data_IF_715984247693
#
_entry.id   IF_715984247693
#
_cell.length_a   1.000
_cell.length_b   1.000
_cell.length_c   1.000
_cell.angle_alpha   90.00
_cell.angle_beta   90.00
_cell.angle_gamma   90.00
#
_symmetry.space_group_name_H-M   'P 1'
#
loop_
_entity.id
_entity.type
_entity.pdbx_description
1 polymer ?
#
# COMPACT_ATOMS: atom_id res chain seq x y z
N UNK A 1 -59.49 22.27 -4.83
CA UNK A 1 -59.83 20.85 -4.24
C UNK A 1 -58.93 19.95 -3.66
N UNK A 2 -59.31 19.65 -2.32
CA UNK A 2 -58.51 18.54 -1.20
C UNK A 2 -59.72 17.73 -1.60
N UNK A 3 -60.02 16.34 -1.04
CA UNK A 3 -59.37 16.27 0.17
C UNK A 3 -58.69 15.07 0.23
N UNK A 4 -57.80 14.55 1.25
CA UNK A 4 -58.01 14.09 2.81
C UNK A 4 -56.93 13.52 3.16
N UNK A 5 -56.69 13.88 4.88
CA UNK A 5 -55.94 13.01 5.95
C UNK A 5 -56.12 11.74 6.38
N UNK A 6 -55.13 11.09 6.85
CA UNK A 6 -55.37 10.29 7.99
C UNK A 6 -54.02 9.51 8.11
N UNK A 7 -53.57 8.68 9.53
CA UNK A 7 -53.62 9.43 11.06
C UNK A 7 -52.66 8.66 12.04
N UNK A 8 -52.03 9.42 12.78
CA UNK A 8 -50.92 8.89 13.36
C UNK A 8 -51.61 8.14 14.68
N UNK A 9 -50.57 7.39 15.16
CA UNK A 9 -50.50 7.83 16.89
C UNK A 9 -48.86 7.63 17.44
N UNK A 10 -48.89 9.17 17.91
CA UNK A 10 -47.83 8.90 19.30
C UNK A 10 -48.11 7.95 20.58
N UNK A 11 -46.84 7.40 21.49
CA UNK A 11 -47.29 6.68 22.54
C UNK A 11 -46.23 6.44 23.02
N UNK A 12 -45.15 6.45 24.35
CA UNK A 12 -45.40 7.46 25.16
C UNK A 12 -45.02 6.79 27.04
N UNK A 13 -43.89 6.97 27.06
CA UNK A 13 -43.58 6.85 28.37
C UNK A 13 -43.93 5.60 29.43
N UNK A 14 -42.02 5.92 29.94
CA UNK A 14 -42.21 4.76 31.36
C UNK A 14 -40.54 5.16 32.25
N UNK A 15 -41.12 5.97 33.31
CA UNK A 15 -39.67 5.66 33.86
C UNK A 15 -39.88 4.93 35.01
N UNK A 16 -39.02 4.07 35.67
CA UNK A 16 -39.20 4.15 37.47
C UNK A 16 -38.12 2.51 37.47
N UNK A 17 -37.23 2.66 38.36
CA UNK A 17 -36.79 3.72 39.31
C UNK A 17 -36.13 2.36 40.73
N UNK A 18 -34.81 2.94 41.04
CA UNK A 18 -34.24 2.80 42.45
C UNK A 18 -34.38 1.42 42.89
N UNK A 19 -32.88 1.07 43.45
CA UNK A 19 -32.64 0.48 44.91
C UNK A 19 -30.83 -0.51 45.04
N UNK A 20 -30.19 0.42 45.98
CA UNK A 20 -29.89 -0.01 46.90
C UNK A 20 -28.97 -1.52 47.15
N UNK A 21 -28.35 -1.61 47.36
CA UNK A 21 -27.41 -1.51 48.55
C UNK A 21 -26.19 -2.37 49.18
N UNK A 22 -25.44 -1.71 49.94
CA UNK A 22 -24.44 -2.98 50.58
C UNK A 22 -22.94 -3.18 50.30
N UNK A 23 -22.21 -2.56 51.44
CA UNK A 23 -21.41 -2.82 52.68
C UNK A 23 -20.91 -3.82 52.59
N UNK A 24 -19.34 -4.08 53.05
CA UNK A 24 -18.47 -4.88 53.93
C UNK A 24 -17.35 -4.95 53.46
N UNK A 25 -16.28 -4.07 54.48
CA UNK A 25 -15.39 -5.04 55.01
C UNK A 25 -14.40 -6.13 54.89
N UNK A 26 -13.29 -5.22 55.03
CA UNK A 26 -12.32 -5.76 55.59
C UNK A 26 -11.60 -6.86 56.21
N UNK A 27 -10.08 -6.40 55.85
CA UNK A 27 -9.35 -8.09 56.31
C UNK A 27 -7.97 -7.54 56.34
N UNK A 28 -7.22 -6.95 57.58
CA UNK A 28 -6.05 -6.93 57.75
C UNK A 28 -5.40 -8.08 58.56
N UNK A 29 -4.23 -8.44 58.53
CA UNK A 29 -3.06 -9.42 58.71
C UNK A 29 -2.06 -9.22 58.55
N UNK A 30 -0.68 -8.22 59.20
CA UNK A 30 -0.27 -9.01 60.14
C UNK A 30 0.83 -10.04 59.56
N UNK A 31 2.03 -9.81 59.37
CA UNK A 31 3.41 -9.50 59.77
C UNK A 31 4.05 -11.02 60.60
N UNK A 32 5.12 -11.79 60.17
CA UNK A 32 6.03 -12.42 60.71
C UNK A 32 7.37 -12.61 60.72
N UNK A 33 8.39 -11.67 61.26
CA UNK A 33 9.37 -11.57 60.94
C UNK A 33 10.17 -12.89 61.98
N UNK A 34 11.59 -13.74 61.63
CA UNK A 34 12.18 -13.99 62.22
C UNK A 34 13.25 -14.49 61.97
N UNK A 35 14.26 -13.96 62.54
CA UNK A 35 15.82 -13.39 62.49
C UNK A 35 16.38 -15.03 63.56
N UNK A 36 17.22 -15.67 63.50
CA UNK A 36 18.07 -15.98 64.18
C UNK A 36 19.29 -16.20 64.17
N UNK A 37 20.78 -16.10 64.78
CA UNK A 37 22.03 -16.02 64.22
C UNK A 37 22.82 -17.56 64.39
N UNK A 38 24.30 -17.38 64.62
CA UNK A 38 24.79 -19.11 63.92
C UNK A 38 25.53 -19.46 65.34
N UNK A 39 26.42 -20.68 65.10
CA UNK A 39 27.73 -20.81 66.03
C UNK A 39 28.69 -21.19 65.03
N UNK A 40 29.88 -20.21 65.49
CA UNK A 40 31.64 -20.70 65.69
C UNK A 40 32.18 -21.99 65.37
N UNK A 41 32.98 -21.92 64.90
CA UNK A 41 34.20 -23.01 64.96
C UNK A 41 34.89 -23.61 64.09
N UNK A 42 36.52 -23.27 63.84
CA UNK A 42 37.13 -23.71 63.00
C UNK A 42 37.37 -25.57 63.07
N UNK A 43 38.63 -26.13 62.50
CA UNK A 43 40.31 -24.93 61.66
C UNK A 43 40.10 -26.31 60.35
N UNK A 44 41.39 -25.20 59.74
CA UNK A 44 41.87 -25.38 58.26
C UNK A 44 42.25 -26.28 57.74
N UNK A 45 42.85 -27.33 57.18
CA UNK A 45 43.69 -27.94 56.99
C UNK A 45 44.45 -26.84 55.18
N UNK A 46 45.79 -27.02 55.22
CA UNK A 46 46.51 -26.64 54.52
C UNK A 46 46.55 -27.00 53.41
N UNK A 47 46.12 -27.09 52.06
CA UNK A 47 46.17 -27.86 50.49
C UNK A 47 46.64 -26.33 49.81
N UNK A 48 47.71 -26.58 48.85
CA UNK A 48 48.14 -25.10 48.03
C UNK A 48 48.11 -25.45 46.55
N UNK A 49 47.07 -24.64 45.81
CA UNK A 49 46.72 -25.19 45.08
C UNK A 49 48.24 -24.17 43.57
N UNK A 50 48.55 -25.06 42.46
CA UNK A 50 49.45 -24.38 41.95
C UNK A 50 49.28 -22.86 41.15
N UNK A 51 50.62 -22.62 41.48
CA UNK A 51 50.44 -21.53 40.45
C UNK A 51 49.90 -20.96 38.89
N UNK A 52 48.77 -20.62 38.61
CA UNK A 52 47.94 -19.98 37.04
C UNK A 52 49.01 -18.40 36.81
N UNK A 53 49.59 -18.96 36.31
CA UNK A 53 50.38 -17.51 35.25
C UNK A 53 49.08 -16.58 34.60
N UNK A 54 49.43 -15.26 34.86
CA UNK A 54 48.36 -14.58 34.27
C UNK A 54 48.52 -14.38 32.68
N UNK A 55 47.62 -15.36 31.89
CA UNK A 55 47.85 -14.76 30.42
C UNK A 55 47.12 -13.54 29.93
N UNK A 56 47.77 -12.41 29.89
CA UNK A 56 47.57 -11.40 29.21
C UNK A 56 46.57 -11.67 27.83
N UNK A 57 45.25 -11.85 27.98
CA UNK A 57 44.23 -11.91 26.98
C UNK A 57 43.91 -10.64 26.92
N UNK A 58 44.38 -9.45 26.23
CA UNK A 58 43.64 -8.64 25.35
C UNK A 58 42.35 -8.93 24.53
N UNK A 59 41.26 -8.32 24.59
CA UNK A 59 40.37 -9.13 23.47
C UNK A 59 41.43 -8.32 22.24
N UNK A 60 41.67 -8.76 20.96
CA UNK A 60 41.99 -8.35 20.24
C UNK A 60 40.97 -7.58 19.36
N UNK A 61 40.54 -6.56 19.34
CA UNK A 61 39.64 -5.87 18.67
C UNK A 61 40.25 -6.31 17.38
N UNK A 62 39.53 -6.82 16.45
CA UNK A 62 39.13 -7.31 15.38
C UNK A 62 39.25 -5.90 14.38
N UNK A 63 40.07 -5.53 13.68
CA UNK A 63 40.04 -4.64 12.19
C UNK A 63 39.26 -4.85 11.54
N UNK A 64 37.95 -4.11 11.40
CA UNK A 64 37.02 -4.36 10.63
C UNK A 64 37.21 -5.18 9.70
N UNK A 65 37.00 -5.74 8.88
CA UNK A 65 36.73 -6.81 7.59
C UNK A 65 36.63 -5.66 6.31
N UNK A 66 37.89 -4.94 5.93
CA UNK A 66 37.34 -3.75 5.11
C UNK A 66 37.34 -4.54 3.45
N UNK A 67 37.41 -5.97 3.56
CA UNK A 67 37.60 -6.18 2.30
C UNK A 67 36.50 -7.11 2.10
N UNK A 68 35.82 -7.58 3.12
CA UNK A 68 34.32 -8.33 3.37
C UNK A 68 33.28 -7.11 2.97
N UNK A 69 33.96 -5.37 3.61
CA UNK A 69 33.27 -4.64 3.59
C UNK A 69 33.05 -3.86 2.36
N UNK A 70 34.35 -3.99 1.81
CA UNK A 70 34.56 -3.38 0.75
C UNK A 70 33.80 -4.47 -0.80
N UNK A 71 33.98 -5.38 -0.88
CA UNK A 71 32.78 -6.52 -1.56
C UNK A 71 31.14 -6.54 -1.33
N UNK A 72 31.00 -6.11 -0.01
CA UNK A 72 29.75 -5.92 0.06
C UNK A 72 29.12 -4.71 -0.56
N UNK A 73 30.15 -3.40 -0.64
CA UNK A 73 30.00 -2.17 -1.13
C UNK A 73 29.63 -2.72 -2.70
N UNK A 74 30.58 -3.28 -3.57
CA UNK A 74 30.52 -3.51 -4.79
C UNK A 74 29.02 -4.57 -5.30
N UNK A 75 28.52 -5.10 -4.16
CA UNK A 75 27.55 -5.72 -4.62
C UNK A 75 25.88 -5.10 -4.20
N UNK A 76 26.07 -3.76 -3.62
CA UNK A 76 24.89 -3.25 -2.85
C UNK A 76 24.33 -2.26 -4.21
N UNK A 77 22.87 -2.45 -4.41
CA UNK A 77 22.75 -2.01 -5.32
C UNK A 77 21.89 -0.44 -4.57
N UNK A 78 22.44 0.25 -4.93
CA UNK A 78 22.22 1.62 -4.56
C UNK A 78 20.59 2.38 -4.80
N UNK A 79 20.43 2.42 -5.96
CA UNK A 79 19.09 2.45 -6.12
C UNK A 79 18.03 0.99 -5.47
N UNK A 80 17.92 -0.08 -4.84
CA UNK A 80 16.87 -0.46 -4.12
C UNK A 80 17.57 -0.53 -2.69
N UNK A 81 18.51 0.21 -2.40
CA UNK A 81 18.98 0.84 -0.58
C UNK A 81 17.86 1.72 -0.66
N UNK A 82 18.30 2.78 -1.63
CA UNK A 82 17.85 4.11 -1.03
C UNK A 82 15.75 3.93 -1.42
N UNK A 83 15.74 3.22 -2.49
CA UNK A 83 13.80 3.22 -2.35
C UNK A 83 13.19 2.19 -1.18
N UNK A 84 14.28 1.00 -0.95
CA UNK A 84 14.01 0.24 0.79
C UNK A 84 13.94 1.52 1.64
N UNK A 85 14.60 2.16 1.84
CA UNK A 85 14.68 2.76 3.06
C UNK A 85 13.12 4.06 3.13
N UNK A 86 13.18 4.47 1.88
CA UNK A 86 12.11 5.49 1.47
C UNK A 86 10.59 4.78 1.83
N UNK A 87 10.66 3.42 1.83
CA UNK A 87 9.74 2.65 1.54
C UNK A 87 9.17 2.19 2.90
N UNK A 88 10.21 2.03 4.04
CA UNK A 88 10.27 1.40 5.09
C UNK A 88 10.10 2.56 5.75
N UNK A 89 10.93 3.46 6.01
CA UNK A 89 10.81 4.74 6.90
C UNK A 89 9.85 5.87 6.53
N UNK A 90 9.39 5.60 5.20
CA UNK A 90 8.47 7.02 4.34
C UNK A 90 7.09 6.53 4.36
N UNK A 91 6.76 5.09 3.27
CA UNK A 91 5.39 4.69 3.41
C UNK A 91 5.10 4.07 4.32
N UNK A 92 5.98 3.00 4.75
CA UNK A 92 5.21 2.29 6.29
C UNK A 92 5.58 2.97 7.22
N UNK A 93 6.46 4.12 7.37
CA UNK A 93 6.81 4.42 8.74
C UNK A 93 7.25 3.95 10.26
N UNK A 94 8.10 3.11 9.30
CA UNK A 94 8.21 2.08 10.95
C UNK A 94 9.37 2.94 11.55
N UNK A 95 8.88 2.28 13.00
CA UNK A 95 9.89 3.10 14.30
C UNK A 95 10.73 2.25 14.67
N UNK A 96 11.23 2.74 15.67
CA UNK A 96 12.14 1.70 16.65
C UNK A 96 11.56 0.82 17.50
N UNK A 97 11.41 -0.66 16.76
CA UNK A 97 11.13 -1.80 18.22
C UNK A 97 10.10 -2.07 17.54
N UNK A 98 9.48 -1.69 15.94
CA UNK A 98 8.60 -2.52 14.83
C UNK A 98 9.15 -3.61 14.54
N UNK A 99 8.31 -4.98 14.42
CA UNK A 99 8.70 -6.05 13.30
C UNK A 99 7.86 -5.95 11.85
N UNK A 100 9.51 -6.04 11.22
CA UNK A 100 8.24 -5.83 9.97
C UNK A 100 8.39 -7.02 9.47
N UNK A 101 7.50 -7.63 8.20
CA UNK A 101 7.23 -8.61 7.77
C UNK A 101 7.49 -8.19 6.13
N UNK A 102 8.34 -9.25 5.02
CA UNK A 102 8.40 -9.64 3.91
C UNK A 102 8.01 -10.13 3.23
N UNK A 103 6.60 -10.50 2.87
CA UNK A 103 6.35 -11.57 2.36
C UNK A 103 6.15 -11.99 0.58
N UNK A 104 6.94 -12.99 0.25
CA UNK A 104 7.44 -12.63 -0.91
C UNK A 104 7.56 -13.92 -1.70
N UNK A 105 7.31 -14.24 -3.57
CA UNK A 105 7.42 -15.10 -4.27
C UNK A 105 9.10 -15.34 -5.25
N UNK A 106 9.43 -16.21 -5.21
CA UNK A 106 10.55 -16.71 -5.67
C UNK A 106 11.98 -15.54 -6.36
N UNK A 107 10.89 -14.88 -7.37
CA UNK A 107 11.95 -13.30 -8.15
C UNK A 107 12.17 -12.67 -7.07
N UNK A 108 11.34 -11.93 -6.11
CA UNK A 108 11.41 -11.14 -5.16
C UNK A 108 12.40 -10.76 -4.21
N UNK A 109 12.81 -12.35 -4.05
CA UNK A 109 14.00 -12.17 -3.05
C UNK A 109 15.20 -11.40 -2.66
N UNK A 110 15.67 -11.11 -3.99
CA UNK A 110 16.87 -10.05 -4.03
C UNK A 110 16.22 -9.03 -3.24
N UNK A 111 14.90 -8.21 -3.58
CA UNK A 111 14.50 -6.71 -3.24
C UNK A 111 13.84 -6.64 -1.75
N UNK A 112 13.46 -8.37 -1.30
CA UNK A 112 12.82 -8.39 0.02
C UNK A 112 13.98 -8.42 1.26
N UNK A 113 15.30 -8.99 0.64
CA UNK A 113 16.61 -8.53 1.17
C UNK A 113 16.95 -7.57 1.70
N UNK A 114 17.00 -6.71 0.94
CA UNK A 114 17.40 -5.17 1.09
C UNK A 114 16.00 -4.48 1.63
N UNK A 115 15.11 -4.63 1.49
CA UNK A 115 14.10 -4.01 2.59
C UNK A 115 14.42 -4.76 4.19
N UNK A 116 14.35 -6.11 4.35
CA UNK A 116 14.61 -6.18 6.06
C UNK A 116 15.88 -5.69 6.66
N UNK A 117 16.80 -5.51 5.57
CA UNK A 117 18.08 -4.91 6.13
C UNK A 117 17.86 -3.55 6.24
N UNK A 118 16.90 -2.51 5.42
CA UNK A 118 16.51 -1.70 6.07
C UNK A 118 15.77 -1.42 6.95
N UNK A 119 14.68 -2.50 7.49
CA UNK A 119 14.32 -2.38 8.59
C UNK A 119 15.22 -2.77 9.52
N UNK A 120 15.93 -3.16 9.91
CA UNK A 120 16.47 -3.40 10.70
C UNK A 120 17.50 -2.09 11.11
N UNK A 121 17.61 -1.72 9.92
CA UNK A 121 18.92 -0.51 10.19
C UNK A 121 18.13 0.49 9.93
N UNK A 122 16.44 0.95 10.36
CA UNK A 122 15.81 1.81 11.16
C UNK A 122 15.56 1.48 12.92
N UNK A 123 15.76 0.42 13.05
CA UNK A 123 15.66 -0.14 14.21
C UNK A 123 14.35 -0.97 14.73
N UNK A 124 14.25 -1.46 13.71
CA UNK A 124 13.14 -2.73 13.96
C UNK A 124 13.58 -4.17 13.97
N UNK A 125 13.10 -4.93 13.60
CA UNK A 125 13.09 -6.27 13.46
C UNK A 125 12.43 -6.71 12.18
N UNK A 126 13.17 -8.02 11.65
CA UNK A 126 12.40 -8.24 10.52
C UNK A 126 12.53 -9.35 10.26
N UNK A 127 11.13 -9.77 9.32
CA UNK A 127 11.15 -11.54 9.13
C UNK A 127 10.16 -11.89 7.66
N UNK A 128 11.84 -12.21 6.97
CA UNK A 128 10.68 -13.01 6.02
C UNK A 128 9.76 -14.11 5.63
N UNK A 129 9.06 -13.81 4.86
CA UNK A 129 8.22 -15.40 4.84
C UNK A 129 8.20 -15.24 2.93
N UNK A 130 8.81 -16.52 2.90
CA UNK A 130 9.21 -17.18 1.49
C UNK A 130 7.67 -18.37 1.34
N UNK A 131 6.53 -17.34 -0.03
CA UNK A 131 5.38 -18.52 -0.35
C UNK A 131 5.71 -19.60 -0.94
N UNK A 132 6.92 -19.40 -1.46
CA UNK A 132 7.49 -20.71 -2.35
C UNK A 132 7.79 -21.92 -1.23
N UNK A 133 8.56 -21.90 -0.55
CA UNK A 133 8.58 -22.66 0.97
C UNK A 133 7.60 -23.73 1.63
N UNK A 134 6.02 -23.02 1.49
CA UNK A 134 5.24 -23.81 1.82
C UNK A 134 4.26 -25.00 0.64
N UNK A 135 5.04 -24.93 -0.06
CA UNK A 135 4.37 -25.82 -1.61
C UNK A 135 4.35 -25.19 -3.09
N UNK A 136 4.19 -26.20 -4.01
CA UNK A 136 3.77 -25.66 -5.34
C UNK A 136 2.36 -24.10 -4.78
N UNK A 137 2.75 -23.23 -5.96
CA UNK A 137 1.31 -22.67 -6.04
C UNK A 137 0.18 -22.99 -7.37
N UNK A 138 -0.63 -22.58 -6.86
CA UNK A 138 -1.34 -22.01 -5.77
C UNK A 138 -1.74 -22.41 -4.99
N UNK A 139 -1.50 -21.83 -3.22
CA UNK A 139 -1.71 -22.35 -1.89
C UNK A 139 -3.56 -22.54 -1.89
N UNK A 140 -3.46 -23.55 -1.15
CA UNK A 140 -5.13 -24.01 -1.65
C UNK A 140 -5.57 -23.27 0.41
N UNK A 141 -4.40 -23.37 1.52
CA UNK A 141 -4.54 -23.17 2.71
C UNK A 141 -3.61 -22.07 3.02
N UNK A 142 -4.13 -21.42 3.87
CA UNK A 142 -3.33 -20.15 4.51
C UNK A 142 -2.10 -21.00 5.69
N UNK A 143 -0.91 -20.68 5.31
CA UNK A 143 -0.15 -21.33 6.24
C UNK A 143 0.37 -20.96 7.81
N UNK A 144 0.31 -21.54 8.66
CA UNK A 144 0.52 -20.86 9.47
C UNK A 144 1.05 -20.53 10.03
N UNK A 145 2.35 -20.33 9.99
CA UNK A 145 3.96 -19.61 9.85
C UNK A 145 3.41 -18.07 9.44
N UNK A 146 2.15 -17.69 7.95
CA UNK A 146 2.49 -16.96 7.52
C UNK A 146 1.45 -15.83 8.89
N UNK A 147 0.05 -16.74 9.07
CA UNK A 147 -0.24 -16.26 9.97
C UNK A 147 0.05 -15.97 11.46
N UNK A 148 1.33 -16.79 11.75
CA UNK A 148 1.77 -15.81 12.58
C UNK A 148 3.00 -14.96 12.71
N UNK A 149 3.74 -14.59 11.59
CA UNK A 149 4.47 -13.77 11.51
C UNK A 149 3.42 -12.81 11.30
N UNK A 150 2.32 -12.24 10.50
CA UNK A 150 1.48 -11.24 10.71
C UNK A 150 0.95 -10.93 11.53
N UNK A 151 0.47 -11.75 12.73
CA UNK A 151 0.45 -11.63 14.36
C UNK A 151 1.02 -10.50 14.94
N UNK A 152 2.17 -11.09 14.68
CA UNK A 152 3.63 -10.38 15.00
C UNK A 152 4.27 -9.01 14.69
N UNK A 153 3.42 -8.89 13.47
CA UNK A 153 4.22 -8.05 12.79
C UNK A 153 3.56 -6.36 13.05
N UNK A 154 4.34 -5.08 13.33
CA UNK A 154 3.11 -3.93 13.00
C UNK A 154 3.23 -3.35 11.61
N UNK A 155 4.03 -3.67 10.75
CA UNK A 155 4.22 -3.09 9.29
C UNK A 155 4.66 -4.28 8.62
N UNK A 156 4.46 -4.11 7.08
CA UNK A 156 4.79 -5.34 6.15
C UNK A 156 4.70 -4.82 4.97
N UNK A 157 5.14 -5.91 3.88
CA UNK A 157 4.87 -5.94 2.28
C UNK A 157 4.83 -7.10 2.20
N UNK A 158 3.91 -7.32 0.88
CA UNK A 158 3.33 -8.68 0.45
C UNK A 158 4.17 -7.78 -1.47
N UNK A 159 4.84 -8.84 -1.73
CA UNK A 159 6.20 -8.96 -2.51
C UNK A 159 5.92 -10.17 -3.81
N UNK A 160 4.53 -9.81 -3.98
CA UNK A 160 3.68 -11.37 -4.76
C UNK A 160 2.97 -10.93 -5.44
N UNK A 161 2.62 -11.72 -6.81
CA UNK A 161 1.94 -11.47 -7.60
C UNK A 161 0.80 -13.07 -7.13
N UNK A 162 -0.50 -12.62 -6.61
CA UNK A 162 -0.70 -13.44 -5.91
C UNK A 162 -2.27 -13.88 -7.28
N UNK A 163 -2.35 -14.84 -7.62
CA UNK A 163 -3.59 -15.44 -8.69
C UNK A 163 -4.77 -15.64 -7.94
N UNK A 164 -5.63 -15.41 -8.89
CA UNK A 164 -7.15 -15.88 -8.53
C UNK A 164 -7.71 -16.82 -7.99
N UNK A 165 -6.60 -18.20 -8.35
CA UNK A 165 -6.70 -19.33 -7.54
C UNK A 165 -6.27 -19.10 -6.10
N UNK A 166 -5.57 -18.28 -5.76
CA UNK A 166 -5.19 -18.04 -4.30
C UNK A 166 -6.14 -16.58 -3.63
N UNK A 167 -7.05 -17.00 -4.06
CA UNK A 167 -8.06 -15.63 -3.45
C UNK A 167 -8.38 -15.77 -2.04
N UNK A 168 -8.52 -17.24 -1.20
CA UNK A 168 -8.00 -17.44 0.39
C UNK A 168 -7.46 -16.92 0.86
N UNK A 169 -6.02 -16.62 0.29
CA UNK A 169 -4.45 -16.60 0.79
C UNK A 169 -4.80 -15.05 0.87
N UNK A 170 -5.09 -14.02 -0.42
CA UNK A 170 -5.18 -12.97 -0.30
C UNK A 170 -6.27 -12.27 1.09
N UNK A 171 -7.43 -12.81 1.15
CA UNK A 171 -8.22 -12.53 1.98
C UNK A 171 -7.57 -12.55 3.22
N UNK A 172 -6.92 -14.05 3.63
CA UNK A 172 -6.55 -13.87 4.66
C UNK A 172 -5.65 -13.03 5.65
N UNK A 173 -4.91 -12.61 4.31
CA UNK A 173 -3.92 -11.56 4.63
C UNK A 173 -4.55 -10.42 4.50
N UNK A 174 -5.00 -9.69 4.14
CA UNK A 174 -5.99 -8.57 4.38
C UNK A 174 -6.71 -8.39 5.26
N UNK A 175 -7.44 -9.84 5.79
CA UNK A 175 -8.29 -10.41 7.52
C UNK A 175 -7.33 -10.06 8.51
N UNK A 176 -6.23 -10.22 8.23
CA UNK A 176 -5.15 -10.05 9.61
C UNK A 176 -4.64 -8.75 9.17
N UNK A 177 -4.07 -8.18 8.44
CA UNK A 177 -3.97 -6.36 8.28
C UNK A 177 -4.68 -5.91 8.84
N UNK A 178 -6.02 -5.78 8.69
CA UNK A 178 -7.44 -5.25 8.76
C UNK A 178 -7.20 -5.31 10.98
N UNK A 179 -6.95 -6.95 11.00
CA UNK A 179 -7.58 -7.61 12.62
C UNK A 179 -6.69 -6.75 13.44
N UNK A 180 -4.91 -6.66 13.12
CA UNK A 180 -3.99 -6.27 13.65
C UNK A 180 -3.44 -4.86 13.61
N UNK A 181 -4.29 -3.94 12.72
CA UNK A 181 -4.14 -2.74 12.20
C UNK A 181 -2.93 -2.64 11.60
N UNK A 182 -2.43 -3.38 10.83
CA UNK A 182 -0.73 -3.41 10.25
C UNK A 182 -1.00 -1.99 9.37
N UNK A 183 0.13 -1.95 9.12
CA UNK A 183 0.71 -0.51 7.72
C UNK A 183 1.06 -1.34 6.87
N UNK A 184 0.35 -1.71 5.98
CA UNK A 184 0.92 -2.74 4.90
C UNK A 184 0.84 -2.52 3.45
N UNK A 185 2.08 -2.79 2.83
CA UNK A 185 1.88 -2.25 1.42
C UNK A 185 2.22 -3.16 0.49
N UNK A 186 1.41 -3.16 -0.98
CA UNK A 186 1.32 -4.48 -1.93
C UNK A 186 2.56 -3.44 -3.29
N UNK A 187 3.16 -4.44 -3.69
CA UNK A 187 4.01 -4.20 -4.83
C UNK A 187 4.21 -5.62 -5.28
N UNK A 188 2.88 -5.89 -6.12
CA UNK A 188 2.82 -7.16 -7.14
C UNK A 188 3.54 -7.25 -7.87
N UNK A 189 4.72 -8.55 -8.45
CA UNK A 189 5.78 -8.30 -9.50
C UNK A 189 6.21 -7.23 -9.88
N UNK A 190 6.58 -6.46 -8.83
CA UNK A 190 7.41 -5.05 -9.07
C UNK A 190 8.88 -5.41 -9.18
N UNK A 191 9.25 -4.45 -10.88
CA UNK A 191 10.64 -4.71 -11.32
C UNK A 191 11.82 -3.94 -10.63
N UNK A 192 13.17 -4.28 -10.51
CA UNK A 192 13.94 -2.97 -9.45
C UNK A 192 13.98 -1.91 -10.50
N UNK A 193 13.24 -1.68 -11.94
CA UNK A 193 14.36 -0.66 -12.41
C UNK A 193 12.82 0.21 -12.17
N UNK A 194 11.40 -0.40 -12.15
CA UNK A 194 10.15 0.43 -11.68
C UNK A 194 10.43 0.58 -9.84
N UNK A 195 10.99 0.02 -9.12
CA UNK A 195 11.19 -0.02 -7.63
C UNK A 195 12.15 1.46 -7.45
N UNK A 196 12.99 1.71 -8.64
CA UNK A 196 14.18 2.38 -8.61
C UNK A 196 13.71 3.90 -8.78
N UNK A 197 13.04 3.85 -9.95
CA UNK A 197 12.39 5.02 -10.43
C UNK A 197 11.16 5.68 -9.77
N UNK A 198 9.82 4.66 -9.25
CA UNK A 198 9.01 5.40 -8.65
C UNK A 198 9.28 5.47 -7.05
N UNK A 199 10.15 5.23 -6.62
CA UNK A 199 10.58 5.56 -5.40
C UNK A 199 11.98 6.98 -5.53
N UNK A 200 12.13 7.26 -6.24
CA UNK A 200 12.95 8.42 -6.23
C UNK A 200 13.10 9.16 -5.68
N UNK A 201 12.05 10.13 -5.90
CA UNK A 201 11.33 11.22 -4.83
C UNK A 201 11.64 11.03 -3.54
N UNK A 202 11.78 11.67 -2.66
CA UNK A 202 11.58 12.04 -1.33
C UNK A 202 9.84 11.86 -1.16
N UNK A 203 9.85 11.02 -0.27
CA UNK A 203 7.95 11.13 0.45
C UNK A 203 7.16 12.61 0.77
N UNK A 204 8.09 13.48 1.42
CA UNK A 204 7.71 15.10 1.74
C UNK A 204 7.20 15.73 0.62
N UNK A 205 8.06 15.37 -0.33
CA UNK A 205 8.24 15.81 -1.94
C UNK A 205 6.70 15.27 -2.20
N UNK A 206 6.44 14.39 -2.38
CA UNK A 206 4.96 13.19 -2.64
C UNK A 206 3.28 14.47 -2.39
N UNK A 207 3.98 14.34 -0.83
CA UNK A 207 2.77 14.66 -0.05
C UNK A 207 2.83 16.33 -0.47
N UNK A 208 3.80 17.48 -0.78
CA UNK A 208 3.76 18.42 -1.04
C UNK A 208 2.85 18.52 -2.44
N UNK A 209 3.29 18.03 -3.43
CA UNK A 209 2.62 17.74 -4.94
C UNK A 209 0.96 17.79 -4.58
N UNK A 210 0.60 16.43 -4.02
CA UNK A 210 -0.14 15.83 -3.70
C UNK A 210 -1.10 17.02 -2.94
N UNK A 211 -0.77 17.83 -2.19
CA UNK A 211 -1.51 18.85 -0.71
C UNK A 211 -1.75 19.85 -2.00
N UNK A 212 -0.90 20.29 -2.75
CA UNK A 212 -1.44 21.50 -3.08
C UNK A 212 -2.31 21.20 -4.83
N UNK A 213 -1.92 20.33 -5.45
CA UNK A 213 -3.40 19.64 -6.18
C UNK A 213 -4.38 19.52 -5.58
N UNK A 214 -4.49 18.78 -4.23
CA UNK A 214 -5.36 18.51 -3.72
C UNK A 214 -6.51 20.10 -3.21
N UNK A 215 -5.57 21.02 -3.26
CA UNK A 215 -6.48 22.44 -2.23
C UNK A 215 -6.55 23.44 -3.75
N UNK A 216 -6.19 22.79 -5.23
CA UNK A 216 -7.01 23.44 -6.33
C UNK A 216 -8.29 22.85 -6.80
N UNK A 217 -8.77 21.44 -6.32
CA UNK A 217 -9.70 20.75 -6.38
C UNK A 217 -10.71 21.27 -5.91
N UNK A 218 -11.99 21.88 -6.23
CA UNK A 218 -13.66 21.65 -5.76
C UNK A 218 -14.07 20.70 -5.83
N UNK A 219 -15.41 20.08 -5.10
CA UNK A 219 -15.90 19.16 -5.21
C UNK A 219 -16.51 19.28 -6.67
N UNK A 220 -17.18 19.86 -7.20
CA UNK A 220 -17.74 20.23 -8.29
C UNK A 220 -16.99 20.51 -9.86
N UNK A 221 -15.67 20.18 -9.26
CA UNK A 221 -14.57 20.54 -10.66
C UNK A 221 -14.63 20.02 -11.33
N UNK A 222 -14.35 20.41 -13.00
CA UNK A 222 -14.40 19.52 -13.71
C UNK A 222 -12.88 19.48 -14.77
N UNK A 223 -12.14 18.38 -14.66
CA UNK A 223 -11.09 17.65 -15.61
C UNK A 223 -11.13 17.37 -17.00
N UNK A 224 -10.52 18.88 -17.51
CA UNK A 224 -10.27 18.17 -19.40
C UNK A 224 -9.19 17.70 -19.83
N UNK A 225 -8.89 16.06 -19.83
CA UNK A 225 -7.24 15.85 -20.77
C UNK A 225 -7.46 15.79 -21.95
N UNK A 226 -6.27 15.76 -21.92
CA UNK A 226 -5.86 15.70 -23.97
C UNK A 226 -4.17 15.49 -23.80
N UNK A 227 -3.92 14.52 -25.06
CA UNK A 227 -2.76 13.84 -25.04
C UNK A 227 -2.59 13.36 -26.43
N UNK A 228 -1.30 13.83 -26.97
CA UNK A 228 -0.69 13.47 -28.19
C UNK A 228 -1.02 12.00 -28.59
N UNK A 229 -1.38 11.13 -27.68
CA UNK A 229 -1.99 9.86 -28.31
C UNK A 229 -3.13 9.91 -28.67
N UNK A 230 -3.94 11.03 -28.81
CA UNK A 230 -5.49 11.11 -29.14
C UNK A 230 -6.61 11.11 -27.78
N UNK A 231 -6.09 10.94 -27.05
CA UNK A 231 -7.07 10.76 -25.65
C UNK A 231 -7.56 12.90 -25.65
N UNK A 232 -8.86 12.75 -25.68
CA UNK A 232 -9.98 13.86 -25.17
C UNK A 232 -11.03 13.33 -24.91
N UNK A 233 -10.48 13.65 -23.01
CA UNK A 233 -11.75 13.33 -21.81
C UNK A 233 -12.45 14.81 -21.08
N UNK A 234 -13.06 14.58 -20.81
CA UNK A 234 -14.42 15.21 -19.65
C UNK A 234 -14.73 14.67 -18.75
N UNK A 235 -13.88 14.89 -17.79
CA UNK A 235 -14.07 14.32 -16.42
C UNK A 235 -15.27 15.09 -14.99
N UNK A 236 -16.35 15.04 -14.76
CA UNK A 236 -17.24 15.79 -14.20
C UNK A 236 -17.05 15.44 -12.84
N UNK A 237 -16.36 15.99 -11.87
CA UNK A 237 -16.56 15.81 -10.60
C UNK A 237 -17.85 15.74 -9.36
N UNK A 238 -18.35 15.58 -8.37
CA UNK A 238 -19.40 15.86 -7.22
C UNK A 238 -18.98 15.75 -6.09
N UNK A 239 -19.61 16.93 -5.53
CA UNK A 239 -19.58 16.91 -4.00
C UNK A 239 -19.74 15.44 -2.92
N UNK A 240 -20.72 15.03 -3.34
CA UNK A 240 -20.98 13.72 -2.73
C UNK A 240 -19.83 12.36 -2.84
N UNK A 241 -18.44 12.57 -3.80
CA UNK A 241 -17.77 11.93 -4.14
C UNK A 241 -16.80 12.48 -3.70
N UNK A 242 -15.80 12.17 -2.56
CA UNK A 242 -14.61 12.20 -1.67
C UNK A 242 -13.34 11.90 -2.76
N UNK A 243 -12.79 13.12 -2.52
CA UNK A 243 -11.34 12.91 -2.45
C UNK A 243 -10.53 11.94 -1.59
N UNK A 244 -10.18 10.35 -1.82
CA UNK A 244 -8.90 9.86 -1.32
C UNK A 244 -7.59 10.40 -1.68
N UNK A 245 -6.67 10.43 -0.58
CA UNK A 245 -5.46 10.91 -0.85
C UNK A 245 -4.37 10.20 -0.33
N UNK A 246 -3.71 9.36 -1.31
CA UNK A 246 -2.41 8.61 -1.06
C UNK A 246 -1.49 8.37 -1.42
N UNK A 247 -1.37 9.07 -0.03
CA UNK A 247 0.37 10.12 0.08
C UNK A 247 0.97 10.03 1.30
N UNK A 248 2.20 10.05 1.53
CA UNK A 248 2.72 10.35 3.01
C UNK A 248 3.01 8.88 3.53
N UNK A 249 2.47 8.60 4.28
CA UNK A 249 2.16 7.16 5.21
C UNK A 249 1.22 6.23 5.35
N UNK A 250 1.29 4.88 5.34
CA UNK A 250 0.12 4.13 5.52
C UNK A 250 -0.42 4.36 6.53
N UNK A 251 -1.61 4.12 6.76
CA UNK A 251 -2.28 4.00 7.71
C UNK A 251 -2.68 2.45 8.25
N UNK A 252 -2.65 2.16 9.05
CA UNK A 252 -2.74 0.79 10.19
C UNK A 252 -4.64 0.38 9.49
N UNK A 253 -4.26 -1.25 8.57
CA UNK A 253 -5.55 -2.00 8.74
C UNK A 253 -6.11 -1.98 7.17
N UNK A 254 -5.36 -2.11 6.37
CA UNK A 254 -5.52 -1.66 4.96
C UNK A 254 -4.54 -1.97 4.09
N UNK A 255 -4.46 -3.29 3.43
CA UNK A 255 -3.51 -3.81 2.29
C UNK A 255 -3.39 -2.39 0.94
N UNK A 256 -2.13 -2.03 0.97
CA UNK A 256 -2.83 -0.92 -0.05
C UNK A 256 -1.23 -0.77 -0.65
N UNK A 257 -1.80 -0.44 -2.49
CA UNK A 257 -0.63 -0.56 -3.13
C UNK A 257 0.44 0.51 -3.15
N UNK A 258 2.04 0.28 -3.54
CA UNK A 258 2.61 1.35 -2.96
C UNK A 258 3.39 1.91 -4.32
N UNK A 259 3.88 3.03 -4.76
CA UNK A 259 3.64 4.09 -4.36
C UNK A 259 2.85 4.73 -4.04
N UNK A 260 2.41 5.31 -2.63
CA UNK A 260 1.62 6.69 -2.25
C UNK A 260 2.00 7.47 -2.98
N UNK A 261 1.60 7.93 -4.49
CA UNK A 261 1.81 9.45 -4.68
C UNK A 261 0.48 9.37 -5.82
N UNK A 262 -0.40 9.23 -5.47
CA UNK A 262 -2.15 9.94 -5.99
C UNK A 262 -3.12 10.41 -4.78
N UNK A 263 -3.82 10.66 -6.11
CA UNK A 263 -5.49 11.10 -5.82
C UNK A 263 -6.28 10.60 -6.55
N UNK A 264 -7.24 9.61 -5.43
CA UNK A 264 -8.21 9.07 -6.13
C UNK A 264 -9.75 9.28 -5.87
N UNK A 265 -10.84 9.46 -6.88
CA UNK A 265 -12.09 9.66 -6.89
C UNK A 265 -13.11 9.18 -7.49
N UNK A 266 -14.32 8.59 -7.12
CA UNK A 266 -15.25 8.36 -8.25
C UNK A 266 -15.79 9.36 -8.87
N UNK A 267 -15.57 9.48 -10.13
CA UNK A 267 -16.18 10.86 -11.13
C UNK A 267 -17.63 10.69 -11.03
N UNK A 268 -18.15 11.86 -11.05
CA UNK A 268 -19.72 12.12 -11.77
C UNK A 268 -20.03 11.48 -13.10
N UNK A 269 -18.98 11.81 -14.21
CA UNK A 269 -19.28 11.82 -15.62
C UNK A 269 -17.92 11.30 -15.85
N UNK A 270 -17.66 10.67 -16.87
CA UNK A 270 -16.69 10.81 -17.61
C UNK A 270 -16.81 10.34 -19.15
N UNK A 271 -16.60 11.62 -20.19
CA UNK A 271 -16.96 11.37 -21.21
C UNK A 271 -15.65 11.38 -22.25
N UNK A 272 -15.96 10.99 -23.29
CA UNK A 272 -14.31 11.25 -24.44
C UNK A 272 -13.74 9.72 -24.89
N UNK A 273 -12.62 10.02 -25.47
CA UNK A 273 -11.59 9.22 -25.87
C UNK A 273 -10.93 9.29 -24.48
N UNK A 274 -10.28 8.11 -24.25
CA UNK A 274 -8.98 7.76 -23.41
C UNK A 274 -8.01 6.64 -24.17
N UNK A 275 -6.94 7.46 -24.35
CA UNK A 275 -6.01 6.03 -24.82
C UNK A 275 -4.66 5.59 -23.58
N UNK A 276 -5.06 4.86 -23.52
CA UNK A 276 -3.77 3.74 -22.74
C UNK A 276 -2.78 3.83 -23.19
N UNK A 277 -1.60 3.95 -23.18
CA UNK A 277 -0.23 3.64 -23.84
C UNK A 277 0.92 3.38 -22.53
N UNK A 278 0.86 3.11 -21.50
CA UNK A 278 1.80 2.95 -20.65
C UNK A 278 1.68 1.68 -19.86
N UNK A 279 1.76 1.60 -18.53
CA UNK A 279 1.39 0.08 -17.58
C UNK A 279 0.01 0.19 -17.85
N UNK A 280 -0.51 -0.87 -17.94
CA UNK A 280 -1.83 -1.61 -17.41
C UNK A 280 -2.19 -2.62 -16.96
N UNK A 281 -3.27 -3.12 -16.17
CA UNK A 281 -3.77 -4.24 -15.37
C UNK A 281 -3.11 -5.70 -16.30
N UNK A 282 -2.82 -7.00 -16.03
CA UNK A 282 -2.26 -7.67 -16.58
C UNK A 282 -3.45 -8.26 -17.61
N UNK A 283 -5.11 -7.57 -17.70
CA UNK A 283 -5.61 -8.21 -18.48
C UNK A 283 -6.15 -7.62 -19.63
N UNK A 284 -4.99 -6.22 -19.57
CA UNK A 284 -5.29 -5.47 -20.80
C UNK A 284 -3.86 -5.46 -21.55
N UNK A 285 -2.89 -6.41 -20.61
CA UNK A 285 -1.69 -6.65 -21.60
C UNK A 285 -0.96 -7.75 -21.54
N UNK A 286 -0.25 -8.02 -22.65
CA UNK A 286 0.30 -9.29 -22.20
C UNK A 286 1.92 -8.85 -21.98
N UNK A 287 2.17 -8.56 -20.80
CA UNK A 287 3.45 -7.69 -20.36
C UNK A 287 3.70 -6.42 -21.31
N UNK A 288 4.74 -6.22 -20.32
CA UNK A 288 5.22 -5.01 -21.12
C UNK A 288 4.74 -3.35 -20.69
N UNK A 289 4.87 -2.37 -21.82
CA UNK A 289 4.27 -1.11 -21.95
C UNK A 289 3.01 -1.26 -23.18
N UNK A 290 2.25 -0.24 -22.61
CA UNK A 290 1.02 -0.31 -24.33
C UNK A 290 1.54 0.48 -25.41
N UNK A 291 2.72 1.33 -25.27
CA UNK A 291 3.55 2.13 -25.95
C UNK A 291 3.14 2.00 -27.25
N UNK A 292 3.51 0.64 -27.67
CA UNK A 292 3.62 0.10 -28.93
C UNK A 292 2.28 -0.19 -29.99
N UNK A 293 1.18 -0.59 -29.02
CA UNK A 293 -0.14 -0.80 -29.51
C UNK A 293 -1.42 -0.37 -28.03
N UNK A 294 -0.96 0.59 -28.15
CA UNK A 294 -2.42 1.63 -27.47
C UNK A 294 -3.70 1.12 -27.10
N UNK A 295 -4.34 1.28 -26.43
CA UNK A 295 -5.92 0.64 -26.38
C UNK A 295 -6.38 2.36 -26.16
N UNK A 296 -7.76 2.14 -26.97
CA UNK A 296 -8.17 3.49 -26.74
C UNK A 296 -9.60 3.03 -26.42
N UNK A 297 -10.68 3.38 -25.21
CA UNK A 297 -11.63 3.28 -24.59
C UNK A 297 -12.28 4.95 -25.25
N UNK A 298 -13.22 4.48 -25.81
CA UNK A 298 -14.30 5.24 -26.15
C UNK A 298 -15.08 5.61 -25.04
N UNK A 299 -15.47 6.54 -24.07
CA UNK A 299 -16.86 6.66 -22.81
C UNK A 299 -17.53 7.51 -23.24
N UNK A 300 -18.90 7.06 -22.73
CA UNK A 300 -20.15 8.03 -22.52
C UNK A 300 -20.58 7.67 -20.80
N UNK A 301 -20.72 8.44 -20.29
CA UNK A 301 -21.44 8.51 -19.20
C UNK A 301 -20.60 7.71 -17.93
N UNK A 302 -19.74 7.66 -18.15
CA UNK A 302 -18.48 6.91 -17.32
C UNK A 302 -18.15 5.19 -17.62
N UNK A 303 -19.06 4.90 -19.08
CA UNK A 303 -19.19 3.32 -19.42
C UNK A 303 -18.56 3.42 -21.03
N UNK A 304 -18.05 1.93 -21.03
CA UNK A 304 -17.23 1.80 -21.65
C UNK A 304 -18.37 1.40 -23.04
N UNK A 305 -17.97 2.31 -24.21
CA UNK A 305 -18.63 2.19 -25.38
C UNK A 305 -18.12 1.15 -26.07
N UNK A 306 -16.70 1.36 -26.70
CA UNK A 306 -16.13 0.87 -27.38
C UNK A 306 -14.66 0.86 -27.19
N UNK A 307 -14.28 -0.77 -27.39
CA UNK A 307 -12.40 -0.60 -27.36
C UNK A 307 -12.07 -0.61 -28.38
N UNK A 308 -10.68 -0.18 -28.76
CA UNK A 308 -10.31 -0.10 -30.12
C UNK A 308 -8.61 -0.53 -29.87
N UNK A 309 -7.68 -1.20 -30.81
CA UNK A 309 -6.68 -1.57 -30.81
C UNK A 309 -6.26 -2.22 -32.13
N UNK A 310 -5.29 -1.86 -32.48
CA UNK A 310 -4.45 -1.96 -33.62
C UNK A 310 -4.43 -3.55 -33.66
N UNK A 311 -3.59 -4.03 -32.55
CA UNK A 311 -3.51 -5.74 -32.52
C UNK A 311 -5.09 -5.74 -31.94
N UNK A 312 -6.03 -6.69 -32.88
CA UNK A 312 -7.44 -7.04 -32.82
C UNK A 312 -7.25 -8.27 -32.05
N UNK A 313 -6.80 -8.93 -31.33
CA UNK A 313 -6.34 -10.31 -30.15
C UNK A 313 -6.35 -9.87 -28.65
N UNK A 314 -5.31 -8.18 -28.77
CA UNK A 314 -5.52 -7.42 -27.84
C UNK A 314 -6.96 -6.08 -27.46
N UNK A 315 -7.38 -5.64 -28.26
CA UNK A 315 -8.79 -5.82 -28.16
C UNK A 315 -10.03 -6.85 -27.81
N UNK A 316 -10.01 -7.85 -28.41
CA UNK A 316 -10.92 -8.37 -27.67
C UNK A 316 -10.41 -9.21 -26.03
N UNK A 317 -9.14 -9.14 -26.23
CA UNK A 317 -8.80 -9.48 -24.83
C UNK A 317 -9.28 -8.60 -24.06
N UNK A 318 -9.02 -6.98 -24.06
CA UNK A 318 -9.87 -6.07 -23.42
C UNK A 318 -10.91 -6.25 -22.93
N UNK A 319 -11.66 -6.32 -24.63
CA UNK A 319 -13.26 -6.43 -23.93
C UNK A 319 -13.58 -7.36 -23.55
N UNK A 320 -13.23 -8.62 -23.56
CA UNK A 320 -13.77 -9.76 -22.69
C UNK A 320 -13.30 -9.65 -21.10
N UNK A 321 -12.32 -8.96 -21.21
CA UNK A 321 -12.31 -8.50 -19.63
C UNK A 321 -12.92 -7.82 -19.09
N UNK A 322 -13.32 -6.51 -19.18
CA UNK A 322 -14.29 -5.41 -19.40
C UNK A 322 -15.84 -5.90 -18.99
N UNK A 323 -16.48 -7.35 -19.78
CA UNK A 323 -17.29 -8.48 -19.52
C UNK A 323 -17.13 -9.05 -18.52
N UNK A 324 -16.13 -9.39 -17.72
CA UNK A 324 -15.85 -10.79 -17.08
C UNK A 324 -17.16 -10.40 -15.41
N UNK A 325 -17.02 -9.24 -14.99
CA UNK A 325 -18.21 -8.91 -13.74
C UNK A 325 -18.90 -7.76 -14.69
N UNK A 326 -20.32 -7.69 -13.44
CA UNK A 326 -20.96 -6.07 -13.53
C UNK A 326 -20.04 -5.14 -13.21
N UNK A 327 -20.45 -4.12 -13.74
CA UNK A 327 -19.76 -2.79 -13.82
C UNK A 327 -18.17 -2.45 -13.64
N UNK A 328 -17.22 -3.62 -14.18
CA UNK A 328 -16.35 -3.60 -14.62
C UNK A 328 -15.84 -3.02 -15.72
N UNK A 329 -17.01 -2.37 -16.92
CA UNK A 329 -16.73 -1.82 -17.73
C UNK A 329 -17.20 0.00 -17.46
N UNK A 330 -17.30 -0.03 -16.03
CA UNK A 330 -17.70 1.17 -15.91
C UNK A 330 -16.34 1.70 -15.64
N UNK A 331 -16.43 3.10 -15.52
CA UNK A 331 -15.27 4.24 -14.60
C UNK A 331 -15.62 4.28 -12.72
N UNK A 332 -14.74 3.35 -12.38
CA UNK A 332 -14.83 3.67 -11.12
C UNK A 332 -14.50 4.16 -10.10
N UNK A 333 -12.78 4.94 -10.64
CA UNK A 333 -12.11 5.63 -10.29
C UNK A 333 -11.21 6.59 -11.62
N UNK A 334 -11.33 7.76 -10.97
CA UNK A 334 -9.71 8.50 -11.94
C UNK A 334 -8.93 8.99 -10.92
N UNK A 335 -7.79 8.45 -11.29
CA UNK A 335 -6.65 8.50 -10.47
C UNK A 335 -5.66 10.44 -10.95
N UNK A 336 -5.24 11.10 -10.25
CA UNK A 336 -4.39 11.92 -10.51
C UNK A 336 -3.17 11.61 -9.66
N UNK A 337 -1.64 10.88 -10.62
CA UNK A 337 -0.36 10.79 -10.01
C UNK A 337 -0.20 12.00 -9.83
N UNK A 338 0.53 11.81 -8.92
CA UNK A 338 1.52 13.08 -8.09
C UNK A 338 2.99 12.44 -8.02
N UNK A 339 3.26 11.12 -8.35
CA UNK A 339 4.98 11.25 -8.77
C UNK A 339 5.80 11.60 -9.40
N UNK A 340 5.98 12.98 -9.09
CA UNK A 340 7.49 13.54 -9.63
C UNK A 340 8.45 13.19 -9.99
N UNK A 341 9.14 12.19 -9.11
CA UNK A 341 10.09 11.35 -9.53
C UNK A 341 9.96 10.35 -10.98
N UNK A 342 8.97 9.96 -11.58
CA UNK A 342 8.54 9.27 -12.77
C UNK A 342 8.66 10.43 -13.80
N UNK A 343 9.40 10.16 -14.43
CA UNK A 343 9.67 11.22 -15.80
C UNK A 343 9.20 10.61 -17.39
N UNK A 344 8.69 9.21 -17.09
CA UNK A 344 8.13 8.16 -18.18
C UNK A 344 7.23 7.27 -17.67
N UNK A 345 6.46 5.81 -18.46
CA UNK A 345 6.23 5.08 -17.82
C UNK A 345 7.15 3.91 -17.67
N UNK A 346 6.96 2.87 -16.82
CA UNK A 346 8.21 2.19 -16.48
C UNK A 346 7.16 0.88 -17.14
N UNK A 347 5.78 0.69 -17.57
CA UNK A 347 5.59 -0.22 -18.24
C UNK A 347 4.35 -1.56 -17.04
N UNK A 348 4.96 -0.97 -15.78
CA UNK A 348 3.82 -1.54 -14.74
C UNK A 348 2.89 -0.94 -14.25
N UNK A 349 1.77 -1.18 -14.17
CA UNK A 349 0.21 -0.33 -14.06
C UNK A 349 0.64 -0.08 -12.60
N UNK A 350 1.27 -1.19 -11.37
CA UNK A 350 1.22 -0.38 -9.84
C UNK A 350 2.17 1.13 -9.81
N UNK A 351 2.44 1.24 -10.90
CA UNK A 351 4.06 2.81 -10.85
C UNK A 351 3.11 3.72 -11.41
N UNK A 352 2.98 2.84 -12.98
CA UNK A 352 2.57 3.79 -13.66
C UNK A 352 0.97 4.93 -13.80
N UNK A 353 0.12 4.08 -12.31
CA UNK A 353 -1.02 4.91 -12.29
C UNK A 353 -0.50 6.35 -11.39
N UNK A 354 0.55 6.25 -10.64
CA UNK A 354 0.87 7.32 -10.32
C UNK A 354 2.09 8.23 -10.75
N UNK A 355 2.43 7.82 -11.80
CA UNK A 355 2.80 9.81 -13.04
C UNK A 355 2.08 10.50 -12.66
N UNK A 356 2.48 11.53 -13.02
CA UNK A 356 1.85 12.73 -13.34
C UNK A 356 1.26 13.04 -14.71
N UNK A 357 -0.46 12.73 -14.33
CA UNK A 357 -1.31 12.58 -14.76
C UNK A 357 -2.19 12.29 -14.49
N UNK A 358 -3.16 11.79 -15.68
CA UNK A 358 -4.85 11.51 -15.25
C UNK A 358 -4.86 9.69 -15.62
N UNK A 359 -5.05 8.63 -14.86
CA UNK A 359 -5.29 7.51 -15.04
C UNK A 359 -7.06 6.98 -14.98
N UNK A 360 -6.87 5.86 -15.34
CA UNK A 360 -8.65 5.56 -15.12
C UNK A 360 -8.40 4.01 -14.63
N UNK A 361 -9.38 4.22 -13.21
CA UNK A 361 -9.61 2.46 -13.07
C UNK A 361 -10.79 2.33 -13.02
N UNK A 362 -11.12 0.79 -14.00
CA UNK A 362 -12.26 0.04 -14.08
C UNK A 362 -12.83 -0.93 -13.11
N UNK A 363 -14.33 -0.37 -12.65
CA UNK A 363 -15.12 -1.44 -11.47
C UNK A 363 -14.96 -0.61 -10.21
N UNK A 364 -13.71 -1.12 -9.50
CA UNK A 364 -13.85 -0.70 -8.11
C UNK A 364 -14.00 1.12 -7.98
N UNK A 365 -15.08 1.39 -7.03
CA UNK A 365 -15.19 2.58 -6.68
C UNK A 365 -14.94 3.10 -5.38
N UNK A 366 -13.83 2.54 -4.22
CA UNK A 366 -13.70 2.25 -2.99
C UNK A 366 -14.91 3.34 -2.16
N UNK A 367 -16.30 2.38 -2.33
CA UNK A 367 -17.37 3.27 -1.32
C UNK A 367 -16.74 3.84 -0.23
N UNK A 368 -16.33 3.22 0.85
CA UNK A 368 -15.92 3.43 1.87
C UNK A 368 -14.68 5.19 1.93
N UNK A 369 -14.03 5.02 0.73
CA UNK A 369 -13.13 6.24 0.73
C UNK A 369 -14.04 7.28 -0.04
N UNK A 370 -14.41 6.99 -1.39
CA UNK A 370 -14.96 7.52 -2.16
C UNK A 370 -16.53 8.34 -1.74
N UNK A 371 -17.04 7.53 -1.26
CA UNK A 371 -18.64 7.80 -0.40
C UNK A 371 -19.31 6.85 -2.42
N UNK A 372 -18.94 6.72 -3.37
CA UNK A 372 -19.26 5.86 -3.89
C UNK A 372 -20.61 4.53 -3.73
N UNK A 373 -21.83 4.47 -4.43
CA UNK A 373 -22.56 3.69 -3.72
C UNK A 373 -22.90 1.94 -4.01
N UNK A 374 -22.11 1.86 -5.53
CA UNK A 374 -22.04 1.01 -6.11
C UNK A 374 -20.60 1.03 -6.88
N UNK A 375 -20.36 -0.80 -7.52
CA UNK A 375 -18.83 -0.65 -7.95
C UNK A 375 -18.48 -2.40 -7.95
N UNK A 376 -17.90 -2.71 -8.86
CA UNK A 376 -17.42 -3.77 -8.57
C UNK A 376 -16.36 -4.43 -8.35
N UNK A 377 -16.34 -5.31 -7.40
CA UNK A 377 -15.08 -6.05 -6.52
C UNK A 377 -13.53 -6.06 -6.83
N UNK A 378 -13.70 -5.98 -8.49
CA UNK A 378 -12.42 -6.28 -9.25
C UNK A 378 -12.38 -4.68 -9.55
N UNK A 379 -10.55 -4.19 -9.84
CA UNK A 379 -10.39 -3.13 -10.53
C UNK A 379 -9.46 -3.72 -12.15
N UNK A 380 -9.51 -2.86 -12.94
CA UNK A 380 -8.71 -3.04 -14.30
C UNK A 380 -7.98 -1.53 -14.26
N UNK A 381 -6.61 -0.92 -13.74
CA UNK A 381 -6.49 -0.22 -14.66
C UNK A 381 -6.02 0.05 -15.87
N UNK A 382 -5.84 1.10 -16.29
CA UNK A 382 -5.15 1.92 -17.57
C UNK A 382 -4.87 2.96 -17.46
N UNK A 383 -3.77 3.22 -17.61
CA UNK A 383 -2.59 4.70 -17.37
C UNK A 383 -2.46 5.03 -18.94
N UNK A 384 -2.38 6.41 -19.04
CA UNK A 384 -1.83 6.82 -20.48
C UNK A 384 -0.20 8.04 -19.47
N UNK A 385 0.33 8.31 -20.91
CA UNK A 385 1.27 9.40 -20.78
C UNK A 385 1.50 10.29 -21.37
N UNK A 386 2.22 11.53 -20.97
CA UNK A 386 2.18 13.25 -21.64
C UNK A 386 1.03 13.92 -22.14
N UNK A 387 0.03 13.44 -20.98
CA UNK A 387 -1.18 14.18 -21.03
C UNK A 387 -1.28 15.70 -20.74
N UNK A 388 -1.69 16.81 -20.99
CA UNK A 388 -2.41 17.92 -21.17
C UNK A 388 -3.61 17.76 -20.34
N UNK A 389 -3.72 18.31 -18.85
CA UNK A 389 -5.12 18.76 -17.73
C UNK A 389 -5.13 19.95 -17.63
N UNK A 390 -6.44 20.05 -18.07
CA UNK A 390 -7.19 21.54 -17.72
C UNK A 390 -7.89 20.91 -16.01
N UNK A 391 -7.67 21.62 -14.76
CA UNK A 391 -8.72 22.24 -13.97
C UNK A 391 -9.71 23.06 -14.42
N UNK A 392 -10.83 23.03 -13.83
CA UNK A 392 -11.92 24.30 -14.14
C UNK A 392 -11.00 25.27 -15.07
N UNK A 393 -10.82 24.77 -16.09
CA UNK A 393 -10.50 25.92 -17.41
C UNK A 393 -9.14 26.45 -17.65
N UNK A 394 -8.23 26.04 -16.18
CA UNK A 394 -6.78 26.60 -15.63
C UNK A 394 -5.93 25.59 -16.10
N UNK A 395 -4.97 25.96 -16.39
CA UNK A 395 -3.89 24.41 -16.64
C UNK A 395 -3.44 24.15 -15.25
N UNK A 396 -3.53 22.52 -15.21
CA UNK A 396 -2.71 21.82 -14.13
C UNK A 396 -1.52 21.05 -14.64
N UNK A 397 -1.44 20.38 -15.29
CA UNK A 397 -0.54 19.70 -16.08
C UNK A 397 -0.05 20.12 -17.37
N UNK A 398 1.09 19.98 -18.09
CA UNK A 398 1.68 19.84 -19.69
C UNK A 398 2.87 18.96 -19.91
N UNK A 399 2.52 18.53 -20.81
CA UNK A 399 3.24 17.31 -21.31
C UNK A 399 3.10 16.61 -19.91
N UNK A 400 2.61 15.91 -19.27
CA UNK A 400 2.94 15.02 -17.67
C UNK A 400 3.53 16.01 -16.93
N UNK A 401 3.68 17.10 -17.00
CA UNK A 401 4.40 17.60 -15.58
C UNK A 401 3.62 19.21 -14.95
N UNK A 402 3.59 19.11 -13.73
CA UNK A 402 2.89 20.02 -13.10
C UNK A 402 3.27 21.60 -13.71
N UNK A 403 1.88 22.01 -13.76
CA UNK A 403 2.21 23.73 -14.10
C UNK A 403 2.07 24.42 -12.67
N UNK A 404 3.01 25.27 -12.34
CA UNK A 404 2.78 26.48 -11.20
C UNK A 404 2.40 25.73 -9.71
N UNK A 405 2.95 24.70 -9.59
CA UNK A 405 2.82 24.38 -8.19
C UNK A 405 4.25 24.31 -7.26
N UNK A 406 4.21 25.02 -6.51
CA UNK A 406 5.57 25.67 -5.67
C UNK A 406 4.99 25.55 -4.04
#
# INVERSE_FOLDING_TARGET
>A
MAPGDDDLPQGGRGQSGRGQSGRGQSGRGQSGGGKTTPPSGAPRPTTRPPSVRPGTHRPSARAPDLLGSARRLSSLDFGLVSASRRIVEGALGLVLGDHFVAIVDGPQHPFADVLLDAAVSAGGTAELVDLDTFGPRPLRTVPAALNGALARAQTGVLLAALDDAEHSLTEAIELAVRTNHLRFGHLPGASRGGVVMAFAADPSRIVDVSRAVRLRLRPDSTLRLRSPAGSDLTIALAPERRWHERAGSLRGGRLEPLPLAQLVTNPLDVSGVFVANAGASPEFQSGGSLARNPVHFELEGGVVRAVRCRDSVQERRVEQALRREHLLDTVGLVALGTNVSLDGATGEWIFDQTLPGLHLIFGSTLPEHTGARTGSRHQLVATGTHADIDLDGAPLLRSGHFVSIA
#
